data_IF_491531090792
#
_entry.id   IF_491531090792
#
_cell.length_a   1.000
_cell.length_b   1.000
_cell.length_c   1.000
_cell.angle_alpha   90.00
_cell.angle_beta   90.00
_cell.angle_gamma   90.00
#
_symmetry.space_group_name_H-M   'P 1'
#
loop_
_entity.id
_entity.type
_entity.pdbx_description
1 polymer ?
#
# COMPACT_ATOMS: atom_id res chain seq x y z
N UNK A 1 -18.87 0.24 -11.47
CA UNK A 1 -18.45 1.54 -12.27
C UNK A 1 -16.80 0.80 -12.34
N UNK A 2 -16.11 -0.45 -12.93
CA UNK A 2 -15.02 -0.73 -12.45
C UNK A 2 -14.38 -1.22 -14.22
N UNK A 3 -13.36 -0.12 -14.39
CA UNK A 3 -12.73 -0.39 -15.65
C UNK A 3 -11.20 -0.06 -14.94
N UNK A 4 -10.28 -1.25 -14.13
CA UNK A 4 -8.77 -0.83 -14.11
C UNK A 4 -8.39 -1.94 -14.82
N UNK A 5 -8.45 -1.83 -16.22
CA UNK A 5 -7.88 -3.45 -17.22
C UNK A 5 -5.84 -3.11 -16.82
N UNK A 6 -5.69 -4.29 -17.09
CA UNK A 6 -4.16 -4.08 -16.74
C UNK A 6 -3.49 -5.38 -17.29
N UNK A 7 -2.92 -4.63 -18.19
CA UNK A 7 -2.20 -5.46 -19.66
C UNK A 7 -0.59 -6.12 -19.20
N UNK A 8 -0.28 -7.07 -19.81
CA UNK A 8 1.24 -7.83 -19.17
C UNK A 8 2.12 -7.12 -19.79
N UNK A 9 3.13 -6.87 -18.93
CA UNK A 9 3.11 -5.69 -17.95
C UNK A 9 2.81 -5.38 -16.62
N UNK A 10 1.34 -6.15 -16.44
CA UNK A 10 0.34 -6.01 -15.59
C UNK A 10 1.12 -6.85 -14.76
N UNK A 11 -0.11 -7.79 -13.38
CA UNK A 11 0.17 -7.75 -11.81
C UNK A 11 1.09 -6.75 -11.35
N UNK A 12 0.90 -5.72 -10.12
CA UNK A 12 2.00 -4.98 -9.54
C UNK A 12 2.81 -5.97 -8.65
N UNK A 13 4.29 -5.70 -8.31
CA UNK A 13 4.57 -6.28 -8.58
C UNK A 13 5.08 -6.65 -6.81
N UNK A 14 4.24 -6.02 -6.22
CA UNK A 14 4.29 -5.88 -4.73
C UNK A 14 2.75 -5.30 -4.36
N UNK A 15 1.58 -5.81 -3.64
CA UNK A 15 0.56 -5.17 -3.59
C UNK A 15 0.39 -4.76 -2.27
N UNK A 16 -0.35 -4.00 -1.31
CA UNK A 16 -0.86 -3.89 0.20
C UNK A 16 -2.39 -3.55 0.40
N UNK A 17 -3.17 -4.10 0.56
CA UNK A 17 -4.39 -3.96 0.46
C UNK A 17 -5.17 -3.52 2.71
N UNK A 18 -5.34 -2.43 2.46
CA UNK A 18 -5.96 -2.29 4.18
C UNK A 18 -5.48 -2.29 4.56
N UNK A 19 -3.51 -1.94 4.58
CA UNK A 19 -2.74 -2.41 4.99
C UNK A 19 -2.89 -1.55 6.59
N UNK A 20 -2.62 -1.75 7.70
CA UNK A 20 -2.61 -0.95 9.26
C UNK A 20 -1.71 -1.27 9.62
N UNK A 21 -0.81 -0.52 10.61
CA UNK A 21 0.36 -0.63 11.73
C UNK A 21 -0.01 0.25 12.53
N UNK A 22 0.31 -0.62 14.25
CA UNK A 22 0.03 0.27 15.04
C UNK A 22 1.74 0.50 16.10
N UNK A 23 1.75 1.13 16.12
CA UNK A 23 2.98 1.48 17.43
C UNK A 23 2.97 1.97 19.22
N UNK A 24 3.58 1.37 19.76
CA UNK A 24 3.59 1.94 21.43
C UNK A 24 1.66 1.19 21.80
N UNK A 25 1.55 1.21 22.89
CA UNK A 25 0.89 0.44 23.81
C UNK A 25 -0.16 1.99 24.89
N UNK A 26 -0.90 1.67 25.84
CA UNK A 26 -1.79 3.02 26.35
C UNK A 26 -1.74 4.22 25.81
N UNK A 27 -1.40 5.06 26.28
CA UNK A 27 -1.68 6.27 25.98
C UNK A 27 -0.50 6.98 25.01
N UNK A 28 0.27 6.11 24.70
CA UNK A 28 1.73 6.48 23.34
C UNK A 28 1.24 5.71 22.20
N UNK A 29 0.05 5.01 21.68
CA UNK A 29 -0.69 4.30 21.12
C UNK A 29 -0.43 5.14 19.89
N UNK A 30 0.61 4.44 18.73
CA UNK A 30 0.32 5.63 17.05
C UNK A 30 0.28 4.89 15.82
N UNK A 31 -1.20 4.98 15.57
CA UNK A 31 -1.14 4.36 14.14
C UNK A 31 -0.87 4.68 13.21
N UNK A 32 0.46 4.46 12.69
CA UNK A 32 1.61 4.69 11.57
C UNK A 32 1.04 4.39 10.63
N UNK A 33 0.16 3.40 10.31
CA UNK A 33 -0.50 3.16 8.69
C UNK A 33 -2.76 2.87 9.79
N UNK A 34 -3.25 3.78 8.36
CA UNK A 34 -4.54 3.21 8.60
C UNK A 34 -5.38 2.67 7.26
N UNK A 35 -5.45 1.67 6.98
CA UNK A 35 -6.09 1.10 5.91
C UNK A 35 -5.56 1.23 4.98
N UNK A 36 -4.06 1.75 4.53
CA UNK A 36 -3.14 1.99 3.11
C UNK A 36 -3.51 1.26 2.02
N UNK A 37 -4.23 1.56 0.62
CA UNK A 37 -3.89 0.51 -0.60
C UNK A 37 -2.61 0.75 -1.36
N UNK A 38 -2.29 0.26 -1.95
CA UNK A 38 -0.65 0.39 -2.67
C UNK A 38 -0.64 -0.29 -3.73
N UNK A 39 -0.28 -0.01 -4.61
CA UNK A 39 0.19 -0.90 -5.77
C UNK A 39 1.67 -0.51 -6.48
N UNK A 40 2.83 -0.99 -6.50
CA UNK A 40 3.87 -0.75 -7.30
C UNK A 40 4.73 -1.76 -8.36
N UNK A 41 4.95 -1.29 -8.94
CA UNK A 41 4.71 -1.62 -10.75
C UNK A 41 6.56 -2.19 -10.60
N UNK A 42 6.87 -3.00 -11.53
CA UNK A 42 8.07 -3.76 -11.71
C UNK A 42 8.89 -2.37 -12.55
N UNK A 43 10.07 -2.64 -12.41
CA UNK A 43 11.39 -1.59 -12.66
C UNK A 43 10.70 0.03 -12.41
N UNK A 44 10.34 0.24 -11.38
CA UNK A 44 9.78 1.50 -11.01
C UNK A 44 10.51 1.72 -10.00
N UNK A 45 11.02 3.01 -9.58
CA UNK A 45 11.40 3.94 -7.94
C UNK A 45 10.13 4.41 -7.75
N UNK A 46 9.57 3.81 -6.19
CA UNK A 46 8.94 5.37 -5.90
C UNK A 46 9.87 5.48 -3.96
N UNK A 47 9.17 6.56 -4.26
CA UNK A 47 9.73 7.50 -3.03
C UNK A 47 8.32 7.33 -1.77
N UNK A 48 8.28 7.50 -1.01
CA UNK A 48 7.41 7.63 0.18
C UNK A 48 7.89 8.69 1.51
N UNK A 49 6.80 9.65 1.61
CA UNK A 49 7.15 10.86 2.31
C UNK A 49 6.27 11.25 3.15
#
# INVERSE_FOLDING_TARGET
MDITSYAPGSSPTVRARSLTKTYGKGEAVVRALDGVDVDFEQGRFTAIM
#
